data_IF_080760620277
#
_entry.id   IF_080760620277
#
_cell.length_a   1.000
_cell.length_b   1.000
_cell.length_c   1.000
_cell.angle_alpha   90.00
_cell.angle_beta   90.00
_cell.angle_gamma   90.00
#
_symmetry.space_group_name_H-M   'P 1'
#
loop_
_entity.id
_entity.type
_entity.pdbx_description
1 polymer ?
#
# COMPACT_ATOMS: atom_id res chain seq x y z
N UNK A 1 -23.47 -6.53 24.53
CA UNK A 1 -22.70 -5.65 25.55
C UNK A 1 -21.59 -5.20 23.81
N UNK A 2 -21.88 -4.53 22.98
CA UNK A 2 -21.18 -4.18 21.53
C UNK A 2 -19.47 -4.04 22.44
N UNK A 3 -18.92 -4.92 22.70
CA UNK A 3 -17.18 -4.76 23.41
C UNK A 3 -16.56 -3.31 22.11
N UNK A 4 -16.40 -2.73 23.12
CA UNK A 4 -15.69 -1.31 22.45
C UNK A 4 -14.37 -2.05 22.02
N UNK A 5 -13.82 -2.26 21.23
CA UNK A 5 -12.84 -2.62 20.24
C UNK A 5 -11.90 -2.34 20.45
N UNK A 6 -10.68 -2.33 21.50
CA UNK A 6 -9.61 -1.22 22.26
C UNK A 6 -9.36 -0.90 20.70
N UNK A 7 -9.14 0.37 20.21
CA UNK A 7 -7.99 0.51 19.58
C UNK A 7 -6.28 0.38 19.94
N UNK A 8 -6.20 -0.41 20.76
CA UNK A 8 -4.62 -0.72 20.64
C UNK A 8 -4.07 -0.54 18.97
N UNK A 9 -3.65 -0.08 18.73
CA UNK A 9 -2.69 -0.27 17.53
C UNK A 9 -1.99 -1.22 18.09
N UNK A 10 -2.66 -2.36 16.39
CA UNK A 10 -2.06 -3.57 16.65
C UNK A 10 -0.56 -3.26 15.69
N UNK A 11 0.44 -2.98 16.43
CA UNK A 11 1.86 -3.27 15.45
C UNK A 11 1.70 -4.16 14.74
N UNK A 12 2.74 -3.89 13.13
CA UNK A 12 3.16 -5.15 12.43
C UNK A 12 3.73 -6.34 13.20
N UNK A 13 3.45 -7.34 13.03
CA UNK A 13 4.07 -8.52 13.22
C UNK A 13 5.34 -8.34 12.93
N UNK A 14 6.48 -9.29 13.28
CA UNK A 14 7.63 -9.79 12.29
C UNK A 14 7.59 -10.39 11.25
N UNK A 15 6.43 -11.31 11.20
CA UNK A 15 6.25 -12.32 9.82
C UNK A 15 5.33 -11.20 8.63
N UNK A 16 4.69 -10.25 9.54
CA UNK A 16 4.23 -9.37 8.18
C UNK A 16 4.98 -8.06 7.96
N UNK A 17 5.71 -7.72 8.76
CA UNK A 17 7.17 -7.26 8.05
C UNK A 17 8.08 -7.71 6.79
N UNK A 18 8.54 -8.70 7.07
CA UNK A 18 8.74 -10.11 5.95
C UNK A 18 8.29 -9.75 4.85
N UNK A 19 6.61 -10.00 5.22
CA UNK A 19 5.90 -10.36 3.90
C UNK A 19 5.65 -9.06 2.88
N UNK A 20 5.40 -8.31 3.88
CA UNK A 20 5.69 -6.59 3.63
C UNK A 20 6.98 -6.35 2.56
N UNK A 21 8.32 -6.31 2.78
CA UNK A 21 9.36 -6.08 3.19
C UNK A 21 9.86 -7.17 1.24
N UNK A 22 8.98 -8.29 1.28
CA UNK A 22 8.88 -9.10 -0.03
C UNK A 22 8.04 -8.91 -1.03
N UNK A 23 7.02 -8.28 -0.56
CA UNK A 23 5.89 -7.58 -1.71
C UNK A 23 6.61 -6.28 -2.15
N UNK A 24 6.77 -5.36 -1.23
CA UNK A 24 7.71 -4.28 -1.89
C UNK A 24 9.00 -4.32 -2.67
N UNK A 25 9.90 -5.75 -2.49
CA UNK A 25 10.75 -5.70 -3.25
C UNK A 25 10.15 -6.06 -4.78
N UNK A 26 9.46 -6.81 -5.01
CA UNK A 26 8.73 -7.56 -6.15
C UNK A 26 8.20 -6.64 -6.83
N UNK A 27 7.33 -5.49 -6.41
CA UNK A 27 7.09 -3.80 -6.82
C UNK A 27 8.29 -3.28 -7.14
N UNK A 28 9.36 -3.06 -6.15
CA UNK A 28 10.19 -2.38 -6.79
C UNK A 28 11.08 -3.05 -8.13
N UNK A 29 11.37 -3.70 -8.36
CA UNK A 29 11.91 -4.42 -9.48
C UNK A 29 10.87 -4.39 -10.63
N UNK A 30 9.51 -4.53 -10.62
CA UNK A 30 8.47 -4.20 -11.76
C UNK A 30 9.02 -2.39 -11.82
N UNK A 31 8.56 -1.91 -11.28
CA UNK A 31 8.85 -0.18 -11.54
C UNK A 31 10.32 0.08 -11.93
N UNK A 32 11.21 -0.47 -11.81
CA UNK A 32 12.46 -0.02 -11.81
C UNK A 32 12.64 -0.59 -13.45
N UNK A 33 12.13 -1.35 -13.83
CA UNK A 33 12.22 -2.06 -15.11
C UNK A 33 11.31 -0.92 -16.13
N UNK A 34 10.11 -0.31 -15.69
CA UNK A 34 9.77 0.58 -16.51
C UNK A 34 9.78 2.49 -16.23
N UNK A 35 11.39 2.17 -15.65
CA UNK A 35 12.06 3.45 -15.24
C UNK A 35 12.69 3.86 -16.22
N UNK A 36 12.79 5.00 -16.79
CA UNK A 36 14.04 5.43 -17.93
C UNK A 36 15.16 5.10 -17.03
N UNK A 37 16.50 5.16 -17.88
CA UNK A 37 17.91 4.80 -16.94
C UNK A 37 18.35 6.73 -16.65
N UNK A 38 18.09 7.45 -17.16
CA UNK A 38 18.15 8.96 -17.05
C UNK A 38 17.53 9.71 -15.53
N UNK A 39 16.16 8.75 -15.45
CA UNK A 39 15.69 9.40 -14.09
C UNK A 39 16.70 8.70 -12.83
N UNK A 40 17.22 7.74 -13.08
CA UNK A 40 18.15 7.24 -11.97
C UNK A 40 19.68 8.02 -11.65
N UNK A 41 20.10 8.86 -12.17
CA UNK A 41 21.22 9.21 -12.44
C UNK A 41 21.56 10.32 -11.24
N UNK A 42 20.20 11.08 -10.62
CA UNK A 42 20.16 11.83 -9.08
C UNK A 42 19.34 11.59 -8.50
N UNK A 43 19.79 11.76 -7.00
CA UNK A 43 18.52 12.15 -6.29
C UNK A 43 17.13 12.59 -6.59
N UNK A 44 17.49 13.82 -7.01
CA UNK A 44 15.62 14.04 -7.76
C UNK A 44 15.21 13.23 -8.26
N UNK A 45 15.76 12.80 -9.65
CA UNK A 45 15.55 11.99 -10.59
C UNK A 45 14.65 10.88 -10.04
N UNK A 46 15.91 10.11 -8.99
CA UNK A 46 15.03 8.35 -8.57
C UNK A 46 13.81 9.12 -7.78
N UNK A 47 13.64 9.78 -6.99
CA UNK A 47 12.71 10.54 -5.98
C UNK A 47 11.29 11.24 -7.15
N UNK A 48 11.38 11.75 -7.70
CA UNK A 48 10.97 11.94 -8.21
C UNK A 48 9.87 9.85 -9.49
N UNK A 49 10.78 9.91 -10.31
CA UNK A 49 10.24 8.18 -10.36
C UNK A 49 9.88 7.41 -9.49
N UNK A 50 10.25 8.01 -8.26
CA UNK A 50 9.31 6.56 -7.23
C UNK A 50 7.81 7.22 -6.94
N UNK A 51 7.81 8.65 -6.47
CA UNK A 51 6.98 9.34 -6.81
C UNK A 51 5.65 9.12 -7.73
N UNK A 52 5.89 9.66 -8.62
CA UNK A 52 5.61 9.11 -10.42
C UNK A 52 4.72 7.94 -10.47
N UNK A 53 5.36 6.23 -10.37
CA UNK A 53 5.50 4.91 -10.13
C UNK A 53 4.24 5.14 -8.91
N UNK A 54 4.33 5.17 -7.81
CA UNK A 54 3.65 4.90 -6.73
C UNK A 54 2.23 5.38 -6.97
N UNK A 55 2.33 6.76 -7.49
CA UNK A 55 1.07 7.65 -7.45
C UNK A 55 0.23 7.16 -8.97
N UNK A 56 0.92 6.76 -9.71
CA UNK A 56 0.60 5.94 -10.70
C UNK A 56 -0.55 4.21 -10.52
N UNK A 57 1.06 3.48 -10.22
CA UNK A 57 0.46 2.38 -9.65
C UNK A 57 0.22 1.37 -8.79
N UNK A 58 0.72 1.96 -7.45
CA UNK A 58 0.81 1.98 -6.28
C UNK A 58 -1.20 2.11 -4.92
N UNK A 59 -0.70 3.78 -5.24
CA UNK A 59 -1.88 4.23 -4.53
C UNK A 59 -3.07 4.29 -4.64
N UNK A 60 -3.21 4.24 -6.23
CA UNK A 60 -5.00 3.28 -6.27
C UNK A 60 -5.52 2.29 -5.74
N UNK A 61 -4.50 1.16 -6.16
CA UNK A 61 -4.92 0.03 -5.21
C UNK A 61 -5.05 -0.14 -3.75
N UNK A 62 -4.78 0.59 -2.89
CA UNK A 62 -4.32 0.62 -2.18
C UNK A 62 -5.76 1.25 -1.27
N UNK A 63 -5.57 2.19 -1.99
CA UNK A 63 -7.36 3.24 -2.23
C UNK A 63 -8.18 2.79 -2.14
N UNK A 64 -8.35 2.08 -3.50
CA UNK A 64 -9.41 0.92 -3.98
C UNK A 64 -9.75 -0.11 -2.54
N UNK A 65 -8.78 -0.87 -2.06
CA UNK A 65 -8.58 -1.78 -1.40
C UNK A 65 -9.60 -1.38 -0.26
N UNK A 66 -9.04 -0.07 0.41
CA UNK A 66 -9.30 0.22 1.43
C UNK A 66 -11.14 0.59 1.24
N UNK A 67 -11.67 1.23 0.31
CA UNK A 67 -13.16 1.42 0.41
C UNK A 67 -13.80 0.80 -0.23
N UNK A 68 -13.07 -0.85 -0.79
CA UNK A 68 -14.13 -2.04 -0.65
C UNK A 68 -14.03 -2.54 0.41
N UNK A 69 -13.05 -2.53 1.48
CA UNK A 69 -13.42 -2.65 2.67
C UNK A 69 -14.15 -2.06 4.00
N UNK A 70 -14.37 -0.36 3.36
CA UNK A 70 -15.07 0.07 3.91
C UNK A 70 -16.86 0.05 3.46
N UNK A 71 -17.08 -0.34 1.87
CA UNK A 71 -18.04 -0.61 2.01
C UNK A 71 -18.69 -1.88 2.64
N UNK A 72 -18.00 -3.38 2.63
CA UNK A 72 -18.07 -4.55 3.50
C UNK A 72 -18.99 -3.91 4.86
N UNK A 73 -18.05 -3.22 5.16
CA UNK A 73 -18.15 -2.83 6.81
C UNK A 73 -19.89 -1.81 6.83
N UNK A 74 -20.02 -1.18 5.89
CA UNK A 74 -21.66 -0.22 5.95
C UNK A 74 -22.66 -1.72 5.42
N UNK A 75 -22.22 -2.87 4.16
CA UNK A 75 -23.63 -3.56 4.19
C UNK A 75 -23.48 -4.59 5.36
N UNK A 76 -22.74 -5.09 5.75
CA UNK A 76 -22.99 -5.76 7.24
C UNK A 76 -23.35 -5.11 8.51
N UNK A 77 -23.18 -4.16 8.66
CA UNK A 77 -24.23 -3.02 9.28
C UNK A 77 -25.25 -2.52 9.05
N UNK A 78 -25.76 -3.23 8.03
CA UNK A 78 -27.56 -2.52 7.27
C UNK A 78 -28.41 -3.99 7.35
N UNK A 79 -27.80 -5.34 7.58
CA UNK A 79 -27.84 -6.75 7.64
C UNK A 79 -28.53 -6.84 9.02
N UNK A 80 -30.36 -7.11 9.71
CA UNK A 80 -30.67 -7.00 11.10
C UNK A 80 -30.58 -8.38 11.53
#
# INVERSE_FOLDING_TARGET
MKSVLSLVERPMTPEEKKELDAHVKAIAKILYKNTPPEKIETFEGIETAVRDQVLEHVSPKIAFFLSEKKREQQEDAAEP
#
